data_IF_273313426510
#
_entry.id   IF_273313426510
#
_cell.length_a   1.000
_cell.length_b   1.000
_cell.length_c   1.000
_cell.angle_alpha   90.00
_cell.angle_beta   90.00
_cell.angle_gamma   90.00
#
_symmetry.space_group_name_H-M   'P 1'
#
loop_
_entity.id
_entity.type
_entity.pdbx_description
1 polymer ?
#
# COMPACT_ATOMS: atom_id res chain seq x y z
N UNK A 1 -19.66 -5.97 16.19
CA UNK A 1 -18.66 -5.96 15.27
C UNK A 1 -18.17 -4.92 15.17
N UNK A 2 -17.34 -3.69 14.70
CA UNK A 2 -17.35 -2.56 14.27
C UNK A 2 -16.66 -2.94 12.68
N UNK A 3 -17.49 -2.68 11.67
CA UNK A 3 -16.69 -2.45 10.46
C UNK A 3 -16.66 -1.06 10.13
N UNK A 4 -16.37 -0.37 10.91
CA UNK A 4 -15.32 0.62 10.75
C UNK A 4 -14.23 0.76 9.75
N UNK A 5 -13.97 1.33 8.95
CA UNK A 5 -12.57 1.46 8.05
C UNK A 5 -11.81 2.14 8.53
N UNK A 6 -11.10 2.05 9.46
CA UNK A 6 -9.60 3.28 10.05
C UNK A 6 -8.83 3.28 9.07
N UNK A 7 -8.63 4.06 8.37
CA UNK A 7 -7.21 4.28 7.53
C UNK A 7 -5.98 5.39 7.86
N UNK A 8 -4.93 4.57 8.32
CA UNK A 8 -3.63 5.87 8.91
C UNK A 8 -2.96 5.77 7.36
N UNK A 9 -2.54 6.92 7.52
CA UNK A 9 -2.14 7.61 5.82
C UNK A 9 -1.47 9.13 6.40
N UNK A 10 -0.75 9.49 5.05
CA UNK A 10 -0.88 11.04 5.21
C UNK A 10 -0.95 11.28 3.43
N UNK A 11 -1.57 12.27 3.38
CA UNK A 11 -1.99 13.15 2.04
C UNK A 11 -1.46 12.75 0.60
N UNK A 12 0.22 12.97 1.01
CA UNK A 12 1.34 12.66 0.05
C UNK A 12 1.78 11.12 -0.53
N UNK A 13 1.36 10.43 0.46
CA UNK A 13 1.92 9.10 0.10
C UNK A 13 1.60 8.22 -1.19
N UNK A 14 2.43 7.99 -2.17
CA UNK A 14 1.67 7.32 -3.56
C UNK A 14 1.06 5.69 -3.14
N UNK A 15 1.79 4.89 -2.02
CA UNK A 15 0.65 3.89 -1.59
C UNK A 15 -0.31 3.85 -0.82
N UNK A 16 -0.74 5.08 -0.23
CA UNK A 16 -2.01 5.70 0.04
C UNK A 16 -2.62 6.08 -0.92
N UNK A 17 -2.69 6.87 -1.89
CA UNK A 17 -3.06 7.19 -2.72
C UNK A 17 -3.95 5.88 -3.51
N UNK A 18 -2.93 4.92 -3.64
CA UNK A 18 -3.26 3.54 -4.72
C UNK A 18 -5.07 3.18 -3.68
N UNK A 19 -4.60 2.73 -2.24
CA UNK A 19 -5.50 2.68 -1.60
C UNK A 19 -7.14 3.28 -1.47
N UNK A 20 -6.48 4.24 -1.45
CA UNK A 20 -8.27 5.63 -1.70
C UNK A 20 -8.79 5.45 -2.85
N UNK A 21 -7.93 5.54 -4.12
CA UNK A 21 -8.27 4.63 -5.23
C UNK A 21 -9.48 3.95 -4.91
N UNK A 22 -8.92 2.57 -4.28
CA UNK A 22 -9.49 1.48 -4.19
C UNK A 22 -10.80 1.85 -3.33
N UNK A 23 -10.90 2.36 -2.23
CA UNK A 23 -12.16 2.80 -1.83
C UNK A 23 -13.18 4.02 -2.46
N UNK A 24 -12.70 4.45 -3.74
CA UNK A 24 -13.47 5.21 -4.69
C UNK A 24 -14.19 4.30 -5.48
N UNK A 25 -13.53 3.05 -6.34
CA UNK A 25 -14.18 2.18 -6.80
C UNK A 25 -14.73 1.61 -5.73
N UNK A 26 -14.69 1.16 -4.98
CA UNK A 26 -15.51 0.22 -3.87
C UNK A 26 -16.92 1.09 -3.55
N UNK A 27 -16.63 2.48 -3.86
CA UNK A 27 -17.60 3.43 -2.69
C UNK A 27 -17.68 3.47 -1.56
N UNK A 28 -16.64 2.64 -0.93
CA UNK A 28 -16.28 2.89 0.70
C UNK A 28 -16.50 4.28 1.28
N UNK A 29 -16.70 4.32 3.07
CA UNK A 29 -17.03 5.00 3.88
C UNK A 29 -15.88 5.05 4.88
N UNK A 30 -14.96 5.84 4.84
CA UNK A 30 -13.90 5.68 5.82
C UNK A 30 -13.21 6.40 6.68
N UNK A 31 -12.65 6.17 7.73
CA UNK A 31 -11.85 7.44 8.84
C UNK A 31 -10.43 7.74 8.45
N UNK A 32 -9.94 8.97 8.03
CA UNK A 32 -8.73 9.43 8.18
C UNK A 32 -7.92 9.82 9.65
N UNK A 33 -7.09 9.15 9.45
CA UNK A 33 -5.97 8.84 10.72
C UNK A 33 -4.57 9.55 9.78
N UNK A 34 -4.50 10.74 10.24
CA UNK A 34 -3.37 11.21 9.72
C UNK A 34 -2.34 11.22 10.96
N UNK A 35 -1.41 10.87 9.90
CA UNK A 35 0.12 10.04 10.56
C UNK A 35 1.72 10.90 10.13
N UNK A 36 2.27 10.96 11.24
CA UNK A 36 3.70 11.83 10.54
C UNK A 36 4.38 11.00 9.30
N UNK A 37 4.81 12.00 8.23
CA UNK A 37 5.36 11.19 7.00
C UNK A 37 7.00 10.48 7.67
N UNK A 38 8.05 11.40 8.74
CA UNK A 38 8.77 10.55 8.90
C UNK A 38 8.95 10.12 10.65
N UNK A 39 9.78 9.04 10.85
CA UNK A 39 9.81 9.18 12.15
C UNK A 39 9.91 10.06 13.23
N UNK A 40 9.83 10.07 14.77
CA UNK A 40 9.24 9.03 15.20
C UNK A 40 7.24 9.02 15.00
N UNK A 41 6.80 7.71 15.16
CA UNK A 41 5.39 7.20 14.87
C UNK A 41 4.38 6.76 16.06
N UNK A 42 5.14 6.91 17.44
CA UNK A 42 4.76 6.27 18.25
C UNK A 42 3.48 5.79 18.19
N UNK A 43 2.22 6.35 18.29
CA UNK A 43 0.88 6.23 17.58
C UNK A 43 0.45 4.98 16.49
N UNK A 44 1.22 5.20 15.54
CA UNK A 44 1.40 4.05 14.53
C UNK A 44 1.59 2.59 15.12
N UNK A 45 3.20 2.98 15.58
CA UNK A 45 3.54 2.05 15.85
C UNK A 45 3.11 0.79 17.44
N UNK A 46 2.81 1.49 18.22
CA UNK A 46 1.65 1.04 19.32
C UNK A 46 1.15 0.04 18.40
N UNK A 47 0.41 0.43 17.41
CA UNK A 47 -0.42 -0.95 16.34
C UNK A 47 -0.12 -1.96 15.86
N UNK A 48 1.01 -1.40 15.05
CA UNK A 48 1.69 -2.01 14.42
C UNK A 48 2.75 -2.76 14.59
N UNK A 49 3.23 -2.63 16.28
CA UNK A 49 4.39 -3.50 16.82
C UNK A 49 6.02 -3.13 15.73
N UNK A 50 6.46 -2.29 15.17
CA UNK A 50 7.15 -1.70 14.73
C UNK A 50 6.71 -1.56 13.09
N UNK A 51 6.28 -1.79 12.25
CA UNK A 51 5.82 -1.60 10.68
C UNK A 51 5.45 -0.04 11.06
N UNK A 52 6.63 0.58 10.63
CA UNK A 52 6.49 2.34 10.05
C UNK A 52 5.90 2.43 8.78
N UNK A 53 6.04 1.64 7.61
CA UNK A 53 5.64 1.97 6.59
C UNK A 53 4.30 2.54 7.02
N UNK A 54 2.98 3.37 5.26
CA UNK A 54 2.33 3.93 5.31
C UNK A 54 1.45 3.58 3.82
N UNK A 55 0.34 3.19 3.97
CA UNK A 55 -0.85 2.83 4.73
C UNK A 55 -0.90 1.48 5.58
N UNK A 56 -1.50 1.70 6.85
CA UNK A 56 -2.35 1.36 7.49
C UNK A 56 -3.42 0.83 7.43
N UNK A 57 -4.47 -0.13 7.44
CA UNK A 57 -5.52 -0.69 7.91
C UNK A 57 -6.09 -0.59 9.23
N UNK A 58 -6.95 0.01 9.92
CA UNK A 58 -7.47 -0.89 11.33
C UNK A 58 -9.26 -1.09 10.91
N UNK A 59 -9.49 -1.88 11.64
CA UNK A 59 -10.78 -2.64 11.73
C UNK A 59 -10.91 -3.16 13.09
N UNK A 60 -11.24 -2.16 14.00
CA UNK A 60 -11.17 -2.73 15.59
C UNK A 60 -9.68 -3.08 16.25
N UNK A 61 -9.64 -4.29 16.68
CA UNK A 61 -8.08 -5.09 16.53
C UNK A 61 -7.81 -5.47 15.87
N UNK A 62 -7.49 -5.54 14.36
CA UNK A 62 -7.43 -6.14 13.73
C UNK A 62 -6.71 -5.05 12.64
N UNK A 63 -5.14 -5.59 12.36
CA UNK A 63 -4.22 -4.15 11.55
C UNK A 63 -4.07 -4.86 10.52
N UNK A 64 -4.15 -4.01 9.42
CA UNK A 64 -3.86 -4.85 8.14
C UNK A 64 -2.10 -3.60 7.83
N UNK A 65 -1.20 -4.36 7.48
CA UNK A 65 0.02 -3.76 6.71
C UNK A 65 0.12 -4.02 5.65
N UNK A 66 0.71 -3.07 4.65
CA UNK A 66 0.96 -3.10 3.23
C UNK A 66 -0.56 -3.20 2.53
N UNK A 67 -0.25 -2.58 1.16
CA UNK A 67 -1.51 -1.60 0.23
C UNK A 67 -2.07 -3.22 0.15
N UNK A 68 -1.13 -4.22 -0.21
CA UNK A 68 -1.93 -5.67 -0.73
C UNK A 68 -2.76 -6.18 0.28
N UNK A 69 -2.47 -6.32 1.52
CA UNK A 69 -3.14 -6.65 2.70
C UNK A 69 -4.54 -5.68 2.44
N UNK A 70 -4.40 -4.68 2.98
CA UNK A 70 -5.26 -3.62 2.96
C UNK A 70 -6.26 -3.75 1.95
N UNK A 71 -5.80 -4.14 0.57
CA UNK A 71 -6.78 -4.12 -0.20
C UNK A 71 -7.88 -5.28 -0.43
N UNK A 72 -6.98 -6.64 -0.20
CA UNK A 72 -7.57 -8.25 -0.02
C UNK A 72 -8.41 -8.03 1.16
N UNK A 73 -8.34 -7.07 2.04
CA UNK A 73 -9.59 -7.41 3.23
C UNK A 73 -10.28 -6.14 2.95
N UNK A 74 -10.13 -4.97 2.17
CA UNK A 74 -11.57 -4.47 1.79
C UNK A 74 -11.99 -5.12 0.94
N UNK A 75 -11.35 -5.78 -0.60
CA UNK A 75 -12.38 -6.57 -0.92
C UNK A 75 -13.07 -8.07 -0.63
N UNK A 76 -12.43 -8.38 0.03
CA UNK A 76 -13.09 -9.93 1.13
C UNK A 76 -14.30 -9.21 1.65
N UNK A 77 -13.97 -8.50 2.56
CA UNK A 77 -15.19 -7.86 3.57
C UNK A 77 -16.61 -6.90 2.92
N UNK A 78 -16.03 -6.60 1.66
CA UNK A 78 -16.98 -5.59 0.63
C UNK A 78 -17.58 -6.12 -0.47
N UNK A 79 -17.51 -7.52 -0.55
CA UNK A 79 -17.96 -8.45 -1.92
C UNK A 79 -19.30 -7.80 -2.66
N UNK A 80 -19.63 -7.21 -1.91
CA UNK A 80 -21.10 -6.70 -2.92
C UNK A 80 -20.34 -5.67 -4.37
N UNK A 81 -19.24 -5.05 -4.17
CA UNK A 81 -18.68 -4.03 -4.54
C UNK A 81 -17.24 -4.88 -5.14
N UNK A 82 -16.61 -6.08 -5.31
CA UNK A 82 -15.76 -6.88 -5.37
C UNK A 82 -14.97 -6.21 -7.06
N UNK A 83 -13.40 -6.33 -6.68
CA UNK A 83 -12.87 -5.61 -7.87
C UNK A 83 -12.85 -6.44 -8.67
N UNK A 84 -13.22 -6.59 -10.31
CA UNK A 84 -12.85 -7.10 -11.19
C UNK A 84 -11.65 -8.00 -11.45
N UNK A 85 -10.66 -7.75 -11.16
CA UNK A 85 -9.32 -8.05 -11.31
C UNK A 85 -8.55 -8.60 -9.91
N UNK A 86 -9.30 -9.02 -8.81
CA UNK A 86 -9.24 -8.97 -7.38
C UNK A 86 -9.10 -10.60 -7.04
N UNK A 87 -9.37 -10.81 -6.39
CA UNK A 87 -8.90 -12.41 -5.76
C UNK A 87 -10.17 -13.14 -5.31
N UNK A 88 -11.54 -12.39 -5.57
CA UNK A 88 -12.60 -13.11 -5.43
C UNK A 88 -13.45 -13.94 -6.45
N UNK A 89 -13.95 -14.88 -6.33
CA UNK A 89 -15.01 -15.82 -7.39
C UNK A 89 -15.36 -15.23 -8.38
N UNK A 90 -15.01 -15.31 -9.42
CA UNK A 90 -15.39 -14.49 -11.21
C UNK A 90 -14.53 -13.13 -11.20
N UNK A 91 -13.54 -12.99 -10.48
CA UNK A 91 -12.33 -11.95 -11.03
C UNK A 91 -11.31 -12.83 -11.27
N UNK A 92 -10.24 -12.37 -12.61
CA UNK A 92 -9.22 -12.36 -12.85
C UNK A 92 -8.03 -12.89 -12.22
N UNK A 93 -8.06 -12.26 -10.98
CA UNK A 93 -6.80 -12.13 -9.91
C UNK A 93 -5.62 -11.37 -10.86
N UNK A 94 -5.51 -10.72 -11.83
CA UNK A 94 -4.69 -10.10 -12.76
C UNK A 94 -4.03 -8.77 -11.95
N UNK A 95 -5.03 -7.97 -11.03
CA UNK A 95 -4.57 -6.64 -10.44
C UNK A 95 -3.15 -6.91 -9.26
N UNK A 96 -3.03 -7.96 -8.84
CA UNK A 96 -1.98 -7.94 -7.92
C UNK A 96 -0.78 -8.62 -8.53
N UNK A 97 -0.54 -9.03 -9.58
CA UNK A 97 0.59 -9.29 -10.44
C UNK A 97 0.94 -7.91 -11.01
N UNK A 98 0.14 -7.05 -11.60
CA UNK A 98 0.23 -5.65 -11.57
C UNK A 98 0.54 -4.91 -10.56
N UNK A 99 0.12 -5.38 -9.67
CA UNK A 99 0.49 -4.01 -8.64
C UNK A 99 1.66 -4.56 -8.33
N UNK A 100 2.27 -6.10 -8.38
CA UNK A 100 3.59 -5.72 -7.92
C UNK A 100 5.03 -5.45 -9.21
N UNK A 101 4.49 -5.68 -10.13
CA UNK A 101 5.35 -4.66 -11.14
C UNK A 101 5.18 -3.29 -10.70
N UNK A 102 3.98 -2.32 -10.66
CA UNK A 102 3.86 -0.98 -10.64
C UNK A 102 4.47 -0.89 -9.10
N UNK A 103 4.53 -1.66 -8.22
CA UNK A 103 4.95 -1.39 -6.66
C UNK A 103 6.35 -1.28 -6.71
N UNK A 104 7.01 -2.29 -7.59
CA UNK A 104 8.48 -2.29 -7.69
C UNK A 104 9.22 -1.35 -8.72
N UNK A 105 9.14 -2.00 -10.09
CA UNK A 105 9.30 -1.24 -11.13
C UNK A 105 9.41 -0.20 -11.44
N UNK A 106 8.14 0.32 -11.46
CA UNK A 106 7.60 1.71 -12.07
C UNK A 106 8.02 2.83 -11.08
N UNK A 107 7.79 2.19 -9.83
CA UNK A 107 7.77 2.96 -8.43
C UNK A 107 9.48 3.53 -7.95
N UNK A 108 10.29 2.86 -8.92
CA UNK A 108 11.83 2.83 -8.77
C UNK A 108 12.16 4.23 -9.88
N UNK A 109 11.38 4.30 -10.93
CA UNK A 109 11.46 5.20 -12.09
C UNK A 109 10.55 6.58 -11.59
N UNK A 110 10.07 6.34 -11.18
CA UNK A 110 8.85 7.91 -10.39
C UNK A 110 9.75 8.32 -9.21
N UNK A 111 10.56 7.80 -8.17
CA UNK A 111 10.82 8.01 -7.17
C UNK A 111 12.29 8.94 -8.05
N UNK A 112 12.80 8.34 -8.63
CA UNK A 112 14.28 9.11 -9.80
C UNK A 112 13.94 9.96 -10.07
N UNK A 113 12.68 10.05 -10.66
CA UNK A 113 12.41 10.77 -11.49
C UNK A 113 11.54 12.39 -10.72
N UNK A 114 11.50 12.02 -9.55
CA UNK A 114 10.80 12.89 -8.46
C UNK A 114 12.04 13.64 -7.94
N UNK A 115 12.83 13.12 -6.88
CA UNK A 115 13.51 13.57 -6.30
C UNK A 115 15.31 13.69 -7.08
N UNK A 116 15.40 13.32 -8.28
CA UNK A 116 16.24 14.09 -8.91
C UNK A 116 15.93 15.16 -9.64
N UNK A 117 14.77 15.29 -9.82
CA UNK A 117 14.09 16.93 -10.01
C UNK A 117 13.74 17.65 -8.92
N UNK A 118 13.35 17.71 -8.16
CA UNK A 118 12.95 18.44 -6.86
C UNK A 118 13.90 18.40 -5.82
N UNK A 119 15.24 17.44 -6.05
CA UNK A 119 16.61 17.51 -4.67
C UNK A 119 16.65 18.07 -3.82
N UNK A 120 17.31 19.56 -4.58
CA UNK A 120 17.58 20.92 -3.70
C UNK A 120 16.49 21.30 -3.16
N UNK A 121 15.33 20.58 -2.86
CA UNK A 121 14.06 21.28 -2.10
C UNK A 121 13.65 20.06 -0.97
N UNK A 122 14.25 19.20 -1.27
CA UNK A 122 14.27 17.73 -0.69
C UNK A 122 14.60 17.87 1.10
N UNK A 123 13.59 18.40 2.04
CA UNK A 123 14.27 18.56 3.74
C UNK A 123 15.23 17.53 4.50
N UNK A 124 16.10 17.49 4.78
CA UNK A 124 17.41 16.79 5.27
C UNK A 124 16.63 15.67 6.24
N UNK A 125 15.62 16.10 7.21
CA UNK A 125 15.34 14.97 7.89
C UNK A 125 14.36 14.19 7.12
N UNK A 126 13.77 14.33 6.05
CA UNK A 126 13.11 13.68 4.99
C UNK A 126 14.31 12.39 4.70
N UNK A 127 14.97 13.06 3.88
CA UNK A 127 16.51 12.27 3.28
C UNK A 127 16.87 11.37 4.27
N UNK A 128 17.61 11.79 5.93
CA UNK A 128 17.63 10.91 6.73
C UNK A 128 16.94 10.01 7.18
N UNK A 129 15.54 9.78 7.20
CA UNK A 129 14.28 9.32 7.48
C UNK A 129 14.34 8.33 6.56
N UNK A 130 14.79 8.71 5.31
CA UNK A 130 14.50 7.40 4.19
C UNK A 130 16.11 6.62 4.01
N UNK A 131 17.36 7.08 4.30
CA UNK A 131 18.07 6.50 4.71
C UNK A 131 17.96 5.08 5.49
N UNK A 132 17.71 5.57 7.08
CA UNK A 132 17.44 4.94 8.11
C UNK A 132 16.33 4.02 7.62
N UNK A 133 15.43 4.02 6.88
CA UNK A 133 14.22 2.90 5.97
C UNK A 133 14.87 2.44 5.14
N UNK A 134 15.53 2.58 4.05
CA UNK A 134 16.20 2.08 3.19
C UNK A 134 17.24 0.94 3.52
N UNK A 135 18.21 1.73 4.47
CA UNK A 135 19.69 1.42 4.61
C UNK A 135 20.15 1.44 3.66
N UNK A 136 20.29 2.89 2.31
CA UNK A 136 21.00 3.00 1.50
C UNK A 136 20.93 4.68 1.22
N UNK A 137 21.95 5.50 0.45
CA UNK A 137 22.07 6.47 0.54
C UNK A 137 20.65 7.26 -0.02
N UNK A 138 20.75 8.58 0.41
CA UNK A 138 19.36 9.28 -0.64
C UNK A 138 20.12 10.45 -1.08
N UNK A 139 20.68 9.94 -2.24
CA UNK A 139 21.64 10.62 -2.96
C UNK A 139 20.46 11.42 -4.25
N UNK A 140 20.49 12.89 -3.84
CA UNK A 140 19.75 13.38 -4.78
C UNK A 140 20.46 13.60 -6.08
N UNK A 141 21.53 13.86 -6.20
CA UNK A 141 22.84 13.91 -6.97
C UNK A 141 22.68 12.85 -8.20
N UNK A 142 23.14 12.08 -7.26
CA UNK A 142 23.03 10.21 -8.35
C UNK A 142 21.48 10.17 -8.82
N UNK A 143 20.30 10.59 -8.71
CA UNK A 143 19.01 10.48 -8.94
C UNK A 143 19.03 11.69 -10.00
N UNK A 144 19.21 13.00 -9.36
CA UNK A 144 19.30 13.83 -10.65
C UNK A 144 19.91 13.32 -11.95
N UNK A 145 21.45 12.73 -11.80
CA UNK A 145 21.67 11.83 -13.09
C UNK A 145 21.51 10.91 -13.86
N UNK A 146 20.26 10.20 -13.24
CA UNK A 146 19.53 8.97 -13.54
C UNK A 146 18.34 9.23 -14.28
N UNK A 147 17.88 10.82 -14.25
CA UNK A 147 16.87 11.28 -14.48
C UNK A 147 16.09 10.86 -15.71
N UNK A 148 17.15 11.05 -16.96
CA UNK A 148 16.91 10.92 -18.57
C UNK A 148 16.96 9.45 -18.62
N UNK A 149 18.05 8.58 -18.24
CA UNK A 149 17.56 7.27 -18.44
C UNK A 149 15.72 6.55 -17.66
N UNK A 150 15.80 7.43 -16.09
CA UNK A 150 14.21 6.59 -15.99
C UNK A 150 13.38 7.16 -16.42
N UNK A 151 13.40 8.46 -16.96
CA UNK A 151 12.97 8.80 -17.78
C UNK A 151 11.95 8.10 -19.16
N UNK A 152 13.42 7.24 -19.65
CA UNK A 152 13.28 6.26 -20.56
C UNK A 152 12.38 5.45 -20.70
N UNK A 153 12.73 4.72 -19.38
CA UNK A 153 11.98 3.40 -18.24
C UNK A 153 10.61 3.84 -17.72
N UNK A 154 10.36 5.08 -17.46
CA UNK A 154 8.79 5.59 -17.48
C UNK A 154 8.21 5.22 -18.37
N UNK A 155 8.76 6.05 -19.83
CA UNK A 155 7.93 6.15 -21.30
C UNK A 155 7.71 4.69 -22.00
N UNK A 156 8.97 4.24 -21.61
CA UNK A 156 8.15 2.35 -21.79
C UNK A 156 7.05 1.88 -21.06
N UNK A 157 7.01 2.13 -19.59
CA UNK A 157 6.04 0.92 -18.81
C UNK A 157 4.82 1.97 -19.67
N UNK A 158 5.09 3.19 -19.75
CA UNK A 158 3.36 4.07 -19.96
C UNK A 158 3.31 3.79 -21.57
N UNK A 159 3.92 3.49 -21.99
CA UNK A 159 3.61 3.05 -23.67
C UNK A 159 3.43 1.54 -23.76
N UNK A 160 3.45 0.49 -22.73
CA UNK A 160 2.56 -0.34 -22.75
C UNK A 160 1.38 -0.62 -22.16
N UNK A 161 0.88 0.12 -21.18
CA UNK A 161 -0.10 0.74 -20.87
C UNK A 161 -1.05 1.71 -21.84
N UNK A 162 -0.30 2.61 -22.09
CA UNK A 162 -1.59 3.28 -23.33
C UNK A 162 -1.69 2.23 -24.95
N UNK A 163 -0.52 1.18 -25.12
CA UNK A 163 -1.12 0.20 -26.46
C UNK A 163 -2.32 -0.63 -25.88
N UNK A 164 -2.07 -0.56 -24.66
CA UNK A 164 -3.66 -1.55 -24.08
C UNK A 164 -4.65 -0.98 -24.07
N UNK A 165 -4.69 0.25 -23.91
CA UNK A 165 -6.03 1.60 -24.03
C UNK A 165 -6.14 1.79 -25.27
N UNK A 166 -5.45 1.43 -26.05
CA UNK A 166 -5.09 2.02 -27.40
C UNK A 166 -6.56 1.15 -28.18
N UNK A 167 -7.12 0.12 -27.48
CA UNK A 167 -8.86 -0.46 -28.59
C UNK A 167 -10.04 0.23 -27.73
N UNK A 168 -9.82 1.28 -27.23
CA UNK A 168 -11.40 2.09 -26.82
C UNK A 168 -11.49 1.44 -25.18
N UNK A 169 -11.48 0.74 -24.52
CA UNK A 169 -11.76 0.16 -23.24
C UNK A 169 -11.60 1.38 -22.39
N UNK A 170 -12.44 1.07 -20.96
CA UNK A 170 -12.30 2.09 -20.46
C UNK A 170 -11.50 2.23 -18.96
N UNK A 171 -11.16 1.16 -18.96
CA UNK A 171 -9.98 0.82 -17.71
C UNK A 171 -9.03 -0.32 -18.25
N UNK A 172 -8.08 -0.34 -17.43
CA UNK A 172 -7.06 -1.67 -18.00
C UNK A 172 -7.36 -2.99 -18.01
N UNK A 173 -8.44 -3.40 -17.22
CA UNK A 173 -9.32 -4.63 -17.19
C UNK A 173 -10.53 -4.97 -18.44
N UNK A 174 -11.08 -3.65 -18.84
CA UNK A 174 -11.94 -3.59 -19.62
C UNK A 174 -12.79 -2.32 -19.11
N UNK A 175 -14.42 -2.85 -19.10
CA UNK A 175 -15.03 -1.85 -19.18
C UNK A 175 -15.48 -1.20 -17.75
N UNK A 176 -14.91 -1.78 -16.75
CA UNK A 176 -14.95 -1.24 -15.44
C UNK A 176 -13.65 -0.89 -14.47
N UNK A 177 -13.30 -0.50 -13.57
CA UNK A 177 -11.97 0.06 -12.91
C UNK A 177 -11.62 -1.37 -12.09
N UNK A 178 -10.53 -1.13 -11.99
CA UNK A 178 -10.11 -2.43 -10.86
C UNK A 178 -8.80 -2.02 -10.48
N UNK A 179 -8.10 -2.79 -9.60
CA UNK A 179 -7.08 -3.05 -8.83
C UNK A 179 -5.44 -2.62 -9.65
N UNK A 180 -6.37 -3.41 -11.09
CA UNK A 180 -5.35 -2.89 -12.13
C UNK A 180 -4.90 -1.19 -12.43
N UNK A 181 -6.04 -1.00 -12.37
CA UNK A 181 -5.83 0.87 -12.59
C UNK A 181 -5.58 1.81 -11.33
N UNK A 182 -6.45 1.43 -10.12
CA UNK A 182 -5.21 1.84 -9.24
C UNK A 182 -4.07 1.74 -9.11
N UNK A 183 -3.34 1.00 -8.92
CA UNK A 183 -1.99 0.40 -9.17
C UNK A 183 -1.01 0.55 -10.30
N UNK A 184 -1.57 1.27 -11.43
CA UNK A 184 -0.80 2.00 -12.68
C UNK A 184 -1.51 3.51 -12.39
N UNK A 185 -2.34 3.98 -11.53
CA UNK A 185 -2.41 5.26 -11.49
C UNK A 185 -1.77 6.14 -10.79
N UNK A 186 -1.62 5.45 -9.30
CA UNK A 186 -0.79 5.96 -8.11
C UNK A 186 0.50 6.49 -8.57
N UNK A 187 1.37 6.07 -9.55
CA UNK A 187 2.44 6.26 -10.05
C UNK A 187 2.79 7.71 -10.66
N UNK A 188 1.89 7.73 -11.33
CA UNK A 188 1.22 8.78 -12.42
C UNK A 188 0.82 9.99 -11.47
N UNK A 189 -0.01 10.16 -10.37
CA UNK A 189 -0.13 10.72 -9.73
C UNK A 189 0.93 11.11 -8.50
N UNK A 190 1.86 10.49 -8.76
CA UNK A 190 2.97 10.81 -7.71
C UNK A 190 4.19 11.84 -8.19
N UNK A 191 4.17 11.22 -9.20
CA UNK A 191 5.15 12.18 -10.24
C UNK A 191 4.57 13.50 -10.36
N UNK A 192 3.02 13.84 -10.72
CA UNK A 192 2.52 14.62 -11.01
C UNK A 192 2.57 15.47 -9.78
N UNK A 193 2.01 15.13 -8.80
CA UNK A 193 1.77 15.83 -7.51
C UNK A 193 2.98 16.44 -6.78
N UNK A 194 3.81 15.44 -6.46
CA UNK A 194 5.37 15.86 -6.17
C UNK A 194 6.62 16.47 -7.04
N UNK A 195 6.75 15.95 -8.31
CA UNK A 195 7.07 16.64 -9.26
C UNK A 195 6.45 17.07 -10.72
N UNK A 196 5.82 18.39 -10.45
CA UNK A 196 4.77 18.63 -11.89
C UNK A 196 5.61 18.65 -12.80
N UNK A 197 6.55 19.44 -13.09
CA UNK A 197 7.26 19.94 -14.03
C UNK A 197 8.18 17.85 -14.56
N UNK A 198 8.26 17.14 -13.91
CA UNK A 198 8.25 15.94 -14.19
C UNK A 198 7.47 14.82 -14.90
N UNK A 199 6.17 15.12 -14.61
CA UNK A 199 4.94 15.17 -15.21
C UNK A 199 4.68 15.16 -16.55
N UNK A 200 5.24 15.92 -17.57
CA UNK A 200 5.23 16.41 -18.56
C UNK A 200 5.43 14.90 -19.65
N UNK A 201 6.35 13.73 -18.59
CA UNK A 201 6.69 12.66 -19.26
C UNK A 201 5.45 11.72 -19.77
N UNK A 202 4.15 12.19 -19.53
CA UNK A 202 3.00 11.36 -19.42
C UNK A 202 2.06 12.06 -20.61
N UNK A 203 2.31 13.31 -20.93
CA UNK A 203 1.30 13.70 -21.68
C UNK A 203 1.24 13.58 -23.03
N UNK A 204 2.50 13.00 -23.70
CA UNK A 204 2.84 12.65 -24.87
C UNK A 204 1.93 10.94 -25.28
N UNK A 205 1.03 10.71 -23.99
CA UNK A 205 0.26 9.23 -23.93
C UNK A 205 -1.23 9.23 -24.29
N UNK A 206 -2.35 9.81 -25.70
CA UNK A 206 -3.02 10.30 -25.82
C UNK A 206 -4.17 9.21 -24.60
N UNK A 207 -4.00 7.59 -25.24
CA UNK A 207 -5.28 6.62 -24.09
C UNK A 207 -4.89 6.92 -23.14
N UNK A 208 -3.73 6.74 -22.69
CA UNK A 208 -2.98 6.85 -21.19
C UNK A 208 -3.70 8.00 -20.24
N UNK A 209 -3.37 9.59 -21.19
CA UNK A 209 -3.93 10.74 -20.23
C UNK A 209 -6.12 10.59 -20.27
N UNK A 210 -6.21 9.98 -20.94
CA UNK A 210 -8.04 9.95 -21.03
C UNK A 210 -8.20 9.24 -20.09
N UNK A 211 -7.55 8.07 -19.60
CA UNK A 211 -7.84 6.97 -18.79
C UNK A 211 -7.07 7.44 -17.43
N UNK A 212 -6.02 8.20 -17.36
CA UNK A 212 -6.22 8.70 -16.11
C UNK A 212 -6.79 9.93 -15.35
N UNK A 213 -8.09 10.43 -16.20
CA UNK A 213 -8.38 11.30 -15.72
C UNK A 213 -9.79 10.46 -15.69
N UNK A 214 -9.95 9.82 -16.04
CA UNK A 214 -11.47 8.93 -15.72
C UNK A 214 -10.72 7.77 -14.18
N UNK A 215 -9.61 7.13 -14.42
CA UNK A 215 -9.17 7.06 -12.84
C UNK A 215 -9.44 7.93 -11.59
N UNK A 216 -9.06 9.14 -11.89
CA UNK A 216 -8.91 10.56 -10.86
C UNK A 216 -10.35 10.76 -10.69
N UNK A 217 -10.72 10.75 -11.68
CA UNK A 217 -12.56 11.05 -11.30
C UNK A 217 -13.55 9.83 -10.40
N UNK A 218 -13.01 8.71 -10.32
CA UNK A 218 -13.79 7.67 -9.19
C UNK A 218 -13.46 7.85 -7.79
N UNK A 219 -12.38 9.31 -7.71
CA UNK A 219 -12.36 9.77 -6.15
C UNK A 219 -11.88 9.01 -5.45
N UNK A 220 -11.75 8.90 -3.52
CA UNK A 220 -11.87 8.11 -2.79
C UNK A 220 -12.61 7.96 -2.08
N UNK A 221 -13.92 7.62 -2.63
CA UNK A 221 -15.12 7.18 -1.52
C UNK A 221 -15.69 8.35 -0.59
N UNK A 222 -16.01 7.83 1.05
CA UNK A 222 -16.57 8.94 1.56
C UNK A 222 -15.43 8.72 2.78
N UNK A 223 -14.91 9.90 2.97
CA UNK A 223 -13.85 10.06 3.81
C UNK A 223 -14.68 10.96 5.21
N UNK A 224 -13.84 10.80 6.51
CA UNK A 224 -14.56 11.74 7.83
C UNK A 224 -13.31 11.43 8.13
N UNK A 225 -12.68 12.61 9.36
CA UNK A 225 -11.27 12.79 9.48
C UNK A 225 -11.77 11.59 11.53
N UNK A 226 -10.17 11.17 11.44
CA UNK A 226 -10.26 10.49 12.94
C UNK A 226 -9.06 11.03 13.64
N UNK A 227 -9.44 11.29 14.95
CA UNK A 227 -7.68 11.36 15.75
C UNK A 227 -6.98 10.31 16.15
N UNK A 228 -5.73 10.08 16.18
CA UNK A 228 -4.43 8.56 16.27
C UNK A 228 -5.54 8.44 18.14
N UNK A 229 -5.63 9.46 18.98
CA UNK A 229 -6.29 9.01 19.85
C UNK A 229 -7.67 7.96 19.87
N UNK A 230 -8.12 8.26 19.02
CA UNK A 230 -10.00 7.81 19.06
C UNK A 230 -9.29 6.45 18.67
N UNK A 231 -7.99 6.43 17.52
CA UNK A 231 -8.22 4.95 16.97
C UNK A 231 -7.44 3.74 17.59
N UNK A 232 -6.87 4.54 18.32
CA UNK A 232 -5.98 3.48 19.98
C UNK A 232 -7.02 3.06 20.70
N UNK A 233 -8.30 3.92 21.10
CA UNK A 233 -9.34 3.81 21.90
C UNK A 233 -9.97 2.31 20.84
N UNK A 234 -10.27 2.93 20.19
CA UNK A 234 -11.19 1.82 19.24
C UNK A 234 -10.43 0.34 19.14
N UNK A 235 -9.22 0.15 18.92
CA UNK A 235 -8.21 -1.14 18.82
C UNK A 235 -8.28 -1.65 20.34
N UNK A 236 -8.31 -0.93 21.64
CA UNK A 236 -8.14 -0.79 22.87
C UNK A 236 -9.20 -1.66 23.39
N UNK A 237 -10.52 -1.27 22.79
CA UNK A 237 -11.98 -1.63 23.57
C UNK A 237 -12.02 -3.01 22.38
N UNK A 238 -11.82 -3.06 21.12
CA UNK A 238 -11.90 -4.36 20.85
C UNK A 238 -11.14 -5.50 20.98
N UNK A 239 -11.92 -6.66 20.57
CA UNK A 239 -11.18 -8.23 19.90
C UNK A 239 -11.10 -8.58 18.98
N UNK A 240 -9.88 -9.03 18.63
CA UNK A 240 -9.16 -9.25 17.31
C UNK A 240 -10.53 -10.80 16.96
N UNK A 241 -11.47 -10.66 15.86
CA UNK A 241 -11.97 -11.57 14.87
C UNK A 241 -11.03 -12.54 13.92
N UNK A 242 -10.75 -12.83 14.21
CA UNK A 242 -9.59 -13.20 13.40
C UNK A 242 -9.49 -15.13 13.98
N UNK A 243 -9.42 -15.95 13.56
CA UNK A 243 -9.82 -17.20 13.55
C UNK A 243 -8.39 -17.56 13.74
N UNK A 244 -7.81 -18.70 14.02
CA UNK A 244 -6.78 -19.10 14.05
C UNK A 244 -7.12 -20.44 13.01
N UNK A 245 -5.84 -20.79 11.90
CA UNK A 245 -6.06 -21.05 10.82
C UNK A 245 -4.50 -21.34 10.28
N UNK A 246 -4.30 -22.53 10.17
CA UNK A 246 -3.09 -23.18 9.25
C UNK A 246 -3.08 -23.61 7.98
N UNK A 247 -1.73 -23.18 7.54
CA UNK A 247 -2.35 -23.48 6.02
C UNK A 247 -1.78 -25.07 5.88
N UNK A 248 -2.40 -25.59 5.48
CA UNK A 248 -2.29 -26.87 5.34
C UNK A 248 -0.91 -27.85 4.76
N UNK A 249 -0.78 -26.86 3.64
CA UNK A 249 1.10 -26.84 2.94
C UNK A 249 1.84 -25.52 3.11
N UNK A 250 1.80 -24.85 4.47
CA UNK A 250 2.42 -24.54 4.81
C UNK A 250 4.48 -24.92 4.76
N UNK A 251 5.29 -24.75 4.20
CA UNK A 251 6.30 -25.10 3.53
C UNK A 251 7.57 -25.42 4.11
N UNK A 252 7.36 -24.22 5.51
CA UNK A 252 8.19 -24.38 6.52
C UNK A 252 7.37 -24.73 8.53
N UNK A 253 6.38 -25.64 7.90
CA UNK A 253 5.96 -25.88 9.25
C UNK A 253 5.41 -25.19 10.43
N UNK A 254 5.21 -23.96 9.66
CA UNK A 254 4.51 -22.59 10.31
C UNK A 254 3.30 -22.84 10.90
N UNK A 255 2.65 -22.79 12.28
CA UNK A 255 1.61 -23.61 12.84
C UNK A 255 0.90 -22.36 13.88
N UNK A 256 -0.72 -21.76 13.89
CA UNK A 256 -1.05 -21.23 15.00
C UNK A 256 -0.48 -21.72 16.56
N UNK A 257 -0.29 -20.47 17.03
CA UNK A 257 0.49 -20.82 18.32
C UNK A 257 2.48 -20.33 18.28
N UNK A 258 2.92 -20.63 17.48
CA UNK A 258 3.80 -20.02 17.15
C UNK A 258 4.59 -18.84 17.39
N UNK A 259 5.61 -18.90 18.54
CA UNK A 259 6.34 -17.52 17.87
C UNK A 259 7.12 -17.24 16.77
N UNK A 260 6.84 -15.91 15.92
CA UNK A 260 7.31 -15.70 14.76
C UNK A 260 7.81 -14.01 14.78
N UNK A 261 8.48 -13.93 13.52
CA UNK A 261 9.05 -12.60 13.61
C UNK A 261 8.63 -12.70 12.00
N UNK A 262 8.11 -11.11 11.51
CA UNK A 262 7.56 -10.76 10.64
C UNK A 262 8.45 -9.68 9.82
N UNK A 263 8.95 -9.77 8.73
CA UNK A 263 9.25 -8.28 8.13
C UNK A 263 9.49 -8.26 7.03
N UNK A 264 9.53 -7.17 5.99
CA UNK A 264 9.41 -6.58 4.82
C UNK A 264 10.58 -7.78 4.08
N UNK A 265 11.09 -7.45 2.72
CA UNK A 265 11.96 -8.48 2.51
C UNK A 265 12.20 -6.95 1.46
N UNK A 266 11.98 -5.83 1.13
CA UNK A 266 12.35 -4.68 0.35
C UNK A 266 13.15 -4.21 1.14
N UNK A 267 12.29 -2.83 2.24
CA UNK A 267 12.65 -1.88 2.67
C UNK A 267 12.11 -2.01 3.80
N UNK A 268 12.86 -1.23 4.95
CA UNK A 268 12.10 -1.41 6.33
C UNK A 268 11.79 -2.22 7.04
N UNK A 269 12.89 -3.09 6.82
CA UNK A 269 12.70 -4.42 7.77
C UNK A 269 13.40 -4.45 9.10
N UNK A 270 12.31 -3.79 9.88
CA UNK A 270 12.11 -3.62 11.33
C UNK A 270 11.69 -5.43 11.48
N UNK A 271 12.28 -6.34 12.76
CA UNK A 271 10.97 -7.22 12.63
C UNK A 271 10.12 -7.02 13.02
N UNK A 272 8.62 -7.48 13.44
CA UNK A 272 7.68 -7.31 13.86
C UNK A 272 7.47 -8.99 15.07
N UNK A 273 7.65 -8.93 16.01
CA UNK A 273 7.61 -10.37 16.96
C UNK A 273 6.06 -10.39 17.38
N UNK A 274 5.41 -11.63 17.16
CA UNK A 274 4.08 -11.64 17.51
C UNK A 274 3.99 -13.70 17.64
N UNK A 275 2.53 -13.74 17.87
CA UNK A 275 2.25 -14.90 17.59
C UNK A 275 1.60 -15.41 16.98
N UNK A 276 1.89 -16.49 15.92
CA UNK A 276 1.36 -16.91 14.86
C UNK A 276 -0.15 -17.07 14.89
N UNK A 277 -1.13 -16.20 14.11
CA UNK A 277 -2.81 -16.69 14.57
C UNK A 277 -3.15 -17.43 13.15
N UNK A 278 -2.76 -16.82 12.26
CA UNK A 278 -3.31 -17.70 10.94
C UNK A 278 -2.52 -17.20 9.85
N UNK A 279 -1.75 -18.31 8.79
CA UNK A 279 -1.29 -18.41 7.91
C UNK A 279 -2.05 -18.77 6.62
N UNK A 280 -1.78 -18.82 5.31
CA UNK A 280 -2.45 -18.44 3.96
C UNK A 280 -1.18 -18.55 3.19
N UNK A 281 -1.57 -18.87 1.79
CA UNK A 281 -0.36 -18.51 0.64
C UNK A 281 -0.53 -16.94 0.32
N UNK A 282 -1.66 -16.30 1.00
CA UNK A 282 -1.45 -14.80 0.42
C UNK A 282 -1.60 -13.97 1.52
N UNK A 283 -1.24 -14.54 2.81
CA UNK A 283 -1.35 -13.96 4.41
C UNK A 283 -0.89 -14.43 5.20
N UNK A 284 -0.35 -14.22 6.12
CA UNK A 284 0.36 -14.46 7.19
C UNK A 284 -0.41 -13.43 8.56
N UNK A 285 -0.63 -13.61 10.16
CA UNK A 285 -1.51 -12.57 10.87
C UNK A 285 -0.69 -13.07 12.10
N UNK A 286 -0.28 -12.24 13.09
CA UNK A 286 0.20 -12.47 14.71
C UNK A 286 -0.72 -11.79 15.53
N UNK A 287 -0.85 -12.54 16.59
CA UNK A 287 -1.02 -11.59 17.58
C UNK A 287 0.22 -11.03 18.60
N UNK A 288 -0.17 -10.01 19.31
CA UNK A 288 0.85 -9.08 20.17
C UNK A 288 0.10 -8.36 21.04
N UNK A 289 0.69 -8.16 22.11
CA UNK A 289 -0.06 -7.38 23.09
C UNK A 289 0.94 -5.80 23.03
N UNK A 290 0.52 -4.82 23.60
CA UNK A 290 0.80 -3.54 23.85
C UNK A 290 0.26 -2.67 25.18
N UNK A 291 0.61 -2.16 26.03
CA UNK A 291 -0.42 -1.23 26.96
C UNK A 291 -0.87 -0.50 26.66
N UNK A 292 -0.94 0.29 25.03
CA UNK A 292 -1.53 1.18 25.25
C UNK A 292 -2.58 0.77 24.47
N UNK A 293 -2.80 -0.02 23.59
CA UNK A 293 -3.57 -1.16 22.11
C UNK A 293 -4.06 -2.44 22.81
N UNK A 294 -3.68 -2.87 23.80
CA UNK A 294 -4.01 -4.10 24.36
C UNK A 294 -3.94 -5.51 23.34
N UNK A 295 -4.29 -6.29 23.40
CA UNK A 295 -3.96 -7.39 22.23
C UNK A 295 -4.77 -6.65 20.76
N UNK A 296 -3.90 -7.06 20.02
CA UNK A 296 -4.02 -7.17 18.52
C UNK A 296 -4.06 -7.99 17.69
N UNK A 297 -4.58 -8.11 16.55
CA UNK A 297 -3.79 -9.17 15.21
C UNK A 297 -3.27 -8.59 14.17
N UNK A 298 -1.85 -8.47 13.70
CA UNK A 298 -1.55 -7.52 12.86
C UNK A 298 -1.12 -8.52 11.63
N UNK A 299 -1.95 -8.18 10.98
CA UNK A 299 -1.70 -8.76 9.08
C UNK A 299 -0.88 -8.64 8.33
N UNK A 300 -0.09 -9.31 7.44
CA UNK A 300 0.72 -9.09 6.89
C UNK A 300 0.65 -9.96 4.93
N UNK A 301 0.84 -9.27 3.95
CA UNK A 301 0.58 -10.09 2.84
C UNK A 301 1.87 -11.18 2.67
N UNK A 302 1.57 -12.34 2.21
CA UNK A 302 2.77 -13.58 2.51
C UNK A 302 4.02 -12.97 1.49
N UNK A 303 3.73 -12.41 0.14
CA UNK A 303 3.99 -12.16 -0.74
C UNK A 303 5.22 -10.42 -0.49
N UNK A 304 6.29 -10.68 -0.56
CA UNK A 304 6.66 -8.95 -0.09
C UNK A 304 7.00 -9.60 1.62
N UNK A 305 7.52 -10.23 2.14
CA UNK A 305 7.27 -10.47 3.53
C UNK A 305 8.17 -11.90 4.00
N UNK A 306 9.07 -11.67 4.46
CA UNK A 306 9.47 -13.41 5.30
C UNK A 306 9.06 -12.86 6.30
N UNK A 307 8.75 -14.37 7.14
CA UNK A 307 8.19 -15.05 8.11
C UNK A 307 9.77 -15.65 9.05
N UNK A 308 10.18 -15.34 10.14
CA UNK A 308 11.40 -16.40 11.04
C UNK A 308 10.39 -16.69 12.03
N UNK A 309 11.24 -17.81 12.54
CA UNK A 309 11.48 -18.28 13.49
C UNK A 309 11.43 -16.79 15.01
N UNK A 310 10.79 -17.26 15.73
CA UNK A 310 10.52 -16.27 17.01
C UNK A 310 11.59 -16.60 17.78
#
# INVERSE_FOLDING_TARGET
MSDEIIFHHYGVSPFSEKVRVVMGIKGLRWHAVEQPVIMPKPDLVCLTGGYRKIPVLQIGADIYCDSQMIIRELDRRFPDSALPDGELPGATGLGYPLGFWTDREVFQAAVAIIFGGIGDHVDESFKKDREALTGRPFDTEQMKQAVPLMTEQMRAHMGMLDAQLADGRAFLGGDRPGLADASAYYNIWFVRTVNPAGGSVFDGFTHLTAWEARVKALGHGTRAEMSTDDAIAIAKAAASTTPEQADPNEPNGLKPGMAVQVMADDYGRDPIAGTLVMSSPTEIAIRRQDDRVGEVVVHFPRAGFWVLPG
#
